data_IF_232350211213
#
_entry.id   IF_232350211213
#
_cell.length_a   1.000
_cell.length_b   1.000
_cell.length_c   1.000
_cell.angle_alpha   90.00
_cell.angle_beta   90.00
_cell.angle_gamma   90.00
#
_symmetry.space_group_name_H-M   'P 1'
#
loop_
_entity.id
_entity.type
_entity.pdbx_description
1 polymer ?
#
# COMPACT_ATOMS: atom_id res chain seq x y z
N UNK A 1 5.26 -4.33 -16.32
CA UNK A 1 5.02 -3.63 -15.68
C UNK A 1 5.92 -2.16 -15.85
N UNK A 2 5.57 -1.22 -16.37
CA UNK A 2 5.99 -0.27 -16.52
C UNK A 2 6.61 0.80 -15.21
N UNK A 3 7.73 0.74 -14.68
CA UNK A 3 8.19 1.37 -13.30
C UNK A 3 9.25 2.47 -13.73
N UNK A 4 9.15 3.83 -13.03
CA UNK A 4 10.28 4.70 -13.05
C UNK A 4 10.79 4.63 -11.80
N UNK A 5 11.67 3.72 -12.05
CA UNK A 5 12.68 3.42 -10.66
C UNK A 5 13.15 4.97 -10.03
N UNK A 6 13.99 5.47 -11.02
CA UNK A 6 14.50 6.60 -10.50
C UNK A 6 13.97 7.72 -9.70
N UNK A 7 12.81 7.89 -9.84
CA UNK A 7 11.52 8.99 -9.71
C UNK A 7 10.76 8.23 -8.46
N UNK A 8 10.84 7.11 -7.94
CA UNK A 8 10.74 6.94 -7.10
C UNK A 8 11.87 6.31 -5.92
N UNK A 9 13.15 6.09 -5.90
CA UNK A 9 14.12 6.57 -5.17
C UNK A 9 13.90 7.99 -4.78
N UNK A 10 13.93 8.60 -5.72
CA UNK A 10 14.00 9.82 -5.44
C UNK A 10 12.74 10.65 -4.57
N UNK A 11 11.66 9.84 -4.45
CA UNK A 11 10.72 10.28 -3.51
C UNK A 11 10.69 9.91 -2.41
N UNK A 12 11.77 8.51 -2.36
CA UNK A 12 11.96 7.98 -0.89
C UNK A 12 13.00 9.11 0.06
N UNK A 13 13.22 9.77 -0.56
CA UNK A 13 14.23 11.22 0.24
C UNK A 13 13.06 11.86 0.57
N UNK A 14 11.93 11.94 0.46
CA UNK A 14 10.91 12.91 1.16
C UNK A 14 9.69 11.92 1.84
N UNK A 15 9.60 10.86 1.37
CA UNK A 15 8.47 9.91 1.56
C UNK A 15 9.20 8.63 2.11
N UNK A 16 8.57 8.14 3.61
CA UNK A 16 9.32 7.11 4.23
C UNK A 16 9.25 5.97 3.33
N UNK A 17 7.50 5.43 2.78
CA UNK A 17 7.21 4.56 2.20
C UNK A 17 6.25 5.29 0.42
N UNK A 18 6.55 4.78 -0.73
CA UNK A 18 5.48 5.15 -1.69
C UNK A 18 4.93 3.97 -1.97
N UNK A 19 3.79 3.79 -1.83
CA UNK A 19 3.03 2.51 -2.48
C UNK A 19 2.10 3.04 -3.29
N UNK A 20 1.78 1.55 -4.23
CA UNK A 20 0.84 2.07 -5.65
C UNK A 20 -0.26 1.49 -6.14
N UNK A 21 -0.88 1.55 -7.29
CA UNK A 21 -1.91 0.86 -7.31
C UNK A 21 -1.94 -0.16 -7.50
N UNK A 22 -2.96 -1.48 -6.90
CA UNK A 22 -3.00 -2.57 -7.21
C UNK A 22 -4.72 -2.91 -8.39
N UNK A 23 -4.45 -3.80 -9.27
CA UNK A 23 -5.90 -3.84 -9.92
C UNK A 23 -5.98 -5.53 -9.51
N UNK A 24 -6.82 -5.82 -8.38
CA UNK A 24 -7.38 -7.21 -8.25
C UNK A 24 -7.76 -8.33 -9.28
N UNK A 25 -7.28 -9.35 -9.57
CA UNK A 25 -6.96 -10.36 -10.74
C UNK A 25 -7.43 -11.24 -9.66
N UNK A 26 -8.75 -12.43 -9.93
CA UNK A 26 -9.06 -13.65 -9.79
C UNK A 26 -9.26 -14.45 -11.11
N UNK A 27 -8.53 -15.69 -11.36
CA UNK A 27 -8.75 -16.80 -12.03
C UNK A 27 -8.39 -15.81 -13.01
N UNK A 28 -7.78 -14.83 -13.47
CA UNK A 28 -7.23 -14.31 -14.96
C UNK A 28 -8.79 -13.24 -15.10
N UNK A 29 -9.54 -13.26 -14.24
CA UNK A 29 -10.26 -11.97 -14.05
C UNK A 29 -10.31 -10.62 -13.45
N UNK A 30 -10.80 -9.58 -13.83
CA UNK A 30 -10.13 -8.38 -13.07
C UNK A 30 -11.57 -8.29 -12.03
N UNK A 31 -11.41 -8.33 -11.10
CA UNK A 31 -12.14 -8.12 -9.66
C UNK A 31 -12.40 -6.84 -9.10
N UNK A 32 -13.66 -5.84 -8.83
CA UNK A 32 -14.02 -4.77 -8.32
C UNK A 32 -14.42 -4.65 -7.24
N UNK A 33 -14.95 -5.55 -6.30
CA UNK A 33 -15.99 -5.52 -5.67
C UNK A 33 -15.72 -5.40 -4.11
N UNK A 34 -14.41 -4.36 -3.98
CA UNK A 34 -14.33 -4.12 -2.56
C UNK A 34 -14.09 -3.01 -2.17
N UNK A 35 -14.87 -2.54 -1.17
CA UNK A 35 -14.32 -0.82 -0.83
C UNK A 35 -12.76 -0.52 -0.89
N UNK A 36 -11.80 -1.65 -0.36
CA UNK A 36 -10.41 -1.39 -0.37
C UNK A 36 -9.85 -0.71 -2.05
N UNK A 37 -10.31 -1.55 -2.80
CA UNK A 37 -10.35 -0.81 -4.18
C UNK A 37 -10.31 0.33 -4.39
N UNK A 38 -11.20 1.14 -3.86
CA UNK A 38 -12.00 2.66 -3.86
C UNK A 38 -10.86 3.66 -3.71
N UNK A 39 -9.64 2.78 -2.66
CA UNK A 39 -8.55 3.75 -2.52
C UNK A 39 -8.03 4.13 -3.65
N UNK A 40 -7.71 3.34 -4.49
CA UNK A 40 -6.89 2.91 -5.73
C UNK A 40 -7.35 4.07 -6.69
N UNK A 41 -6.98 5.34 -6.39
CA UNK A 41 -7.57 6.70 -7.85
C UNK A 41 -6.64 6.68 -8.76
N UNK A 42 -6.24 7.68 -8.99
CA UNK A 42 -5.79 8.22 -10.55
C UNK A 42 -4.66 9.35 -10.13
N UNK A 43 -5.09 9.66 -9.04
CA UNK A 43 -4.48 10.98 -7.78
C UNK A 43 -3.47 10.63 -7.11
N UNK A 44 -2.40 11.00 -7.00
CA UNK A 44 -1.19 11.36 -6.31
C UNK A 44 -1.75 11.49 -4.77
N UNK A 45 -1.63 10.44 -3.74
CA UNK A 45 -2.15 11.16 -2.16
C UNK A 45 -0.92 11.08 -1.15
N UNK A 46 -1.01 12.46 -0.32
CA UNK A 46 0.06 11.89 0.34
C UNK A 46 -0.82 11.73 1.95
N UNK A 47 -0.14 10.56 2.48
CA UNK A 47 -0.49 10.33 3.86
C UNK A 47 -2.28 10.03 3.72
N UNK A 48 -2.52 9.42 2.88
CA UNK A 48 -3.68 8.70 2.07
C UNK A 48 -4.51 8.62 3.45
N UNK A 49 -5.45 8.57 3.82
CA UNK A 49 -6.83 8.34 5.07
C UNK A 49 -8.17 7.87 4.51
N UNK A 50 -8.32 6.99 4.93
CA UNK A 50 -9.11 5.81 4.35
C UNK A 50 -10.32 6.37 5.72
N UNK A 51 -11.29 6.87 4.96
CA UNK A 51 -12.70 7.14 6.14
C UNK A 51 -13.44 5.85 5.94
N UNK A 52 -13.53 5.07 5.02
CA UNK A 52 -14.28 3.80 5.63
C UNK A 52 -13.76 2.85 6.10
N UNK A 53 -11.90 2.73 6.70
CA UNK A 53 -11.62 2.05 7.53
C UNK A 53 -11.53 2.88 8.52
N UNK A 54 -11.27 4.62 8.80
CA UNK A 54 -10.85 5.45 9.81
C UNK A 54 -9.67 5.24 10.51
N UNK A 55 -9.06 5.18 9.40
CA UNK A 55 -7.25 5.18 9.79
C UNK A 55 -6.63 5.25 8.35
N UNK A 56 -4.70 5.57 8.63
CA UNK A 56 -4.58 6.09 7.83
C UNK A 56 -3.98 4.63 6.54
N UNK A 57 -4.50 4.57 5.03
CA UNK A 57 -4.46 3.22 4.36
C UNK A 57 -3.14 3.54 3.58
N UNK A 58 -2.48 2.53 3.46
CA UNK A 58 -1.33 2.03 2.81
C UNK A 58 -1.50 0.65 3.21
N UNK A 59 -1.07 0.23 1.41
CA UNK A 59 -1.51 -1.44 1.42
C UNK A 59 0.05 -1.77 0.51
N UNK A 60 0.69 -2.96 0.97
CA UNK A 60 2.04 -3.07 0.79
C UNK A 60 2.31 -4.65 -0.65
N UNK A 61 0.91 -4.40 -1.06
CA UNK A 61 1.00 -5.61 -1.97
C UNK A 61 2.13 -4.77 -3.45
N UNK A 62 2.12 -4.04 -4.03
CA UNK A 62 3.56 -2.97 -4.10
C UNK A 62 3.77 -1.16 -3.40
N UNK A 63 5.10 -2.03 -3.01
CA UNK A 63 5.94 -0.46 -2.37
C UNK A 63 6.97 -0.20 -2.60
N UNK A 64 7.65 0.67 -2.24
CA UNK A 64 8.90 0.97 -2.05
C UNK A 64 8.81 1.74 -0.79
N UNK A 65 10.47 1.48 0.42
CA UNK A 65 10.35 1.74 1.47
C UNK A 65 11.74 2.53 1.27
N UNK A 66 12.00 3.80 2.38
CA UNK A 66 13.13 3.75 3.06
C UNK A 66 13.58 2.68 3.95
N UNK A 67 14.71 2.33 3.05
CA UNK A 67 15.49 1.28 4.09
C UNK A 67 15.79 1.39 5.32
N UNK A 68 16.15 2.88 5.35
CA UNK A 68 16.97 3.47 7.32
C UNK A 68 15.64 2.92 7.94
N UNK A 69 14.72 3.79 7.67
CA UNK A 69 13.27 4.02 8.30
C UNK A 69 12.44 2.71 8.96
N UNK A 70 12.61 1.82 7.73
CA UNK A 70 11.96 0.19 8.05
C UNK A 70 12.93 -0.48 8.69
N UNK A 71 14.19 -0.20 8.61
CA UNK A 71 15.02 -1.10 9.53
C UNK A 71 14.84 -0.41 10.88
N UNK A 72 14.72 0.69 11.52
CA UNK A 72 14.05 1.05 12.71
C UNK A 72 12.94 0.80 13.21
N UNK A 73 12.10 0.73 12.20
CA UNK A 73 10.43 0.92 12.66
C UNK A 73 9.86 -0.46 11.22
N UNK A 74 10.37 -1.79 11.73
CA UNK A 74 9.78 -2.85 11.33
C UNK A 74 8.36 -2.88 11.58
N UNK A 75 7.37 -3.94 9.99
CA UNK A 75 6.28 -4.22 10.72
C UNK A 75 6.38 -5.46 11.65
N UNK A 76 5.33 -5.05 12.49
CA UNK A 76 4.82 -5.83 13.46
C UNK A 76 4.32 -7.02 13.36
N UNK A 77 5.75 -8.58 12.96
CA UNK A 77 5.27 -9.54 13.22
C UNK A 77 3.99 -10.28 13.51
N UNK A 78 4.16 -9.80 14.98
CA UNK A 78 3.15 -10.59 15.38
C UNK A 78 1.62 -10.31 15.14
N UNK A 79 1.42 -9.55 14.09
CA UNK A 79 -0.42 -9.07 13.29
C UNK A 79 -0.19 -10.32 12.04
N UNK A 80 -1.20 -10.87 11.88
CA UNK A 80 -1.64 -11.36 11.15
C UNK A 80 -2.65 -10.56 10.29
N UNK A 81 -2.48 -9.65 9.13
CA UNK A 81 -3.03 -8.81 8.20
C UNK A 81 -2.99 -7.52 9.33
N UNK A 82 -3.15 -6.70 8.06
CA UNK A 82 -3.13 -5.12 8.65
C UNK A 82 -2.09 -4.51 8.94
N UNK A 83 -0.87 -5.37 9.36
CA UNK A 83 0.35 -4.84 9.51
C UNK A 83 0.96 -3.06 8.78
N UNK A 84 0.86 -3.36 7.38
CA UNK A 84 0.79 -2.46 6.86
C UNK A 84 -0.03 -1.23 7.48
N UNK A 85 -1.05 -1.10 7.73
CA UNK A 85 -2.12 -0.32 8.24
C UNK A 85 -1.54 0.59 9.47
N UNK A 86 -1.34 -0.40 10.54
CA UNK A 86 -1.06 -0.02 11.68
C UNK A 86 0.86 0.34 11.77
N UNK A 87 1.61 0.27 10.83
CA UNK A 87 2.75 0.80 10.24
C UNK A 87 2.53 2.26 9.44
N UNK A 88 1.32 2.07 9.24
CA UNK A 88 1.29 3.48 8.26
C UNK A 88 0.65 4.88 9.32
N UNK A 89 -0.26 4.13 10.81
CA UNK A 89 -0.25 4.83 11.66
C UNK A 89 1.35 5.43 12.49
N UNK A 90 1.97 4.12 12.46
CA UNK A 90 3.76 4.28 13.09
C UNK A 90 4.24 5.90 11.97
N UNK A 91 4.26 6.06 10.92
CA UNK A 91 4.60 6.83 10.44
C UNK A 91 4.11 7.74 10.66
N UNK A 92 2.85 8.37 10.90
CA UNK A 92 2.17 9.35 11.12
C UNK A 92 2.64 9.80 12.65
N UNK A 93 2.73 8.86 13.44
CA UNK A 93 3.01 9.04 14.96
C UNK A 93 4.53 9.71 14.84
N UNK A 94 5.46 9.28 14.52
CA UNK A 94 6.94 9.57 13.80
C UNK A 94 7.31 10.99 13.30
N UNK A 95 6.24 11.75 12.61
CA UNK A 95 5.62 12.96 11.85
C UNK A 95 6.42 13.07 10.70
N UNK A 96 6.87 11.44 9.79
CA UNK A 96 6.96 11.17 8.50
C UNK A 96 5.90 11.07 7.54
N UNK A 97 6.25 10.85 6.44
CA UNK A 97 4.74 10.78 5.44
C UNK A 97 5.55 9.62 4.65
N UNK A 98 3.92 9.20 4.17
CA UNK A 98 4.16 8.18 2.96
C UNK A 98 3.00 9.02 1.93
N UNK A 99 3.16 8.19 0.30
CA UNK A 99 2.88 8.70 -0.78
C UNK A 99 2.20 7.63 -1.68
N UNK A 100 0.96 7.93 -2.10
CA UNK A 100 0.17 6.84 -3.13
C UNK A 100 0.34 7.00 -4.38
N UNK A 101 1.18 7.11 -4.86
CA UNK A 101 1.58 7.35 -6.57
C UNK A 101 0.95 6.39 -7.29
N UNK A 102 -0.55 6.58 -8.00
CA UNK A 102 -0.82 5.40 -9.21
C UNK A 102 0.01 5.26 -10.13
N UNK A 103 0.86 5.76 -10.54
CA UNK A 103 1.94 5.64 -11.66
C UNK A 103 2.52 4.36 -11.85
N UNK A 104 2.57 3.68 -10.12
CA UNK A 104 2.85 2.29 -10.17
C UNK A 104 1.67 1.17 -9.68
N UNK A 105 1.74 0.91 -10.79
CA UNK A 105 0.50 -0.12 -11.01
C UNK A 105 0.89 -1.37 -11.33
N UNK A 106 -0.19 -2.74 -10.70
CA UNK A 106 0.27 -4.04 -11.09
C UNK A 106 -0.88 -4.65 -11.18
N UNK A 107 -0.65 -5.76 -11.55
CA UNK A 107 -1.88 -6.79 -11.35
C UNK A 107 -1.53 -7.73 -9.89
N UNK A 108 -2.35 -7.71 -9.14
CA UNK A 108 -2.71 -8.18 -7.80
C UNK A 108 -3.26 -9.94 -7.94
N UNK A 109 -2.78 -10.97 -8.33
CA UNK A 109 -3.26 -12.28 -8.41
C UNK A 109 -3.67 -13.01 -7.09
N UNK A 110 -5.24 -13.13 -6.68
CA UNK A 110 -5.70 -13.34 -5.61
C UNK A 110 -5.87 -14.97 -5.63
N UNK A 111 -5.89 -15.70 -4.42
CA UNK A 111 -5.61 -17.20 -4.40
C UNK A 111 -7.09 -16.97 -2.99
N UNK A 112 -7.43 -18.33 -3.12
CA UNK A 112 -8.36 -18.67 -1.85
C UNK A 112 -7.46 -19.23 -0.59
N UNK A 113 -5.92 -19.05 -0.61
CA UNK A 113 -5.44 -18.99 -0.02
C UNK A 113 -4.38 -18.09 0.50
N UNK A 114 -4.71 -17.14 0.26
CA UNK A 114 -3.83 -15.43 0.29
C UNK A 114 -5.19 -15.29 1.68
N UNK A 115 -4.26 -14.41 2.75
CA UNK A 115 -4.64 -13.94 3.79
C UNK A 115 -5.41 -12.96 3.12
N UNK A 116 -5.72 -12.19 1.92
CA UNK A 116 -6.21 -11.03 1.24
C UNK A 116 -7.97 -11.52 1.20
N UNK A 117 -7.48 -13.02 0.69
CA UNK A 117 -8.63 -13.59 -0.12
C UNK A 117 -9.90 -13.47 0.94
N UNK A 118 -9.74 -13.43 2.14
CA UNK A 118 -10.95 -13.96 2.97
C UNK A 118 -11.27 -12.26 3.41
N UNK A 119 -10.96 -11.50 2.55
CA UNK A 119 -11.33 -9.56 2.47
C UNK A 119 -12.47 -9.46 1.84
N UNK A 120 -12.43 -10.19 0.58
CA UNK A 120 -12.92 -10.18 -0.98
C UNK A 120 -14.16 -10.48 -1.12
N UNK A 121 -15.02 -11.86 -0.08
CA UNK A 121 -16.08 -12.18 -0.05
C UNK A 121 -17.27 -11.20 0.60
#
# INVERSE_FOLDING_TARGET
ININLEKHISDLRKYVCVFGKQNPIWFGKKITKRYIWSHFTNKKIVNMFSKLENRYFLHNAVAFYQKKFLIKNPFNENLTGKEDRYWAELIIKKKKSFLYDPSIEVNHHYTPNGNTWKGIG
#
